data_IF_285504472011
#
_entry.id   IF_285504472011
#
_cell.length_a   1.000
_cell.length_b   1.000
_cell.length_c   1.000
_cell.angle_alpha   90.00
_cell.angle_beta   90.00
_cell.angle_gamma   90.00
#
_symmetry.space_group_name_H-M   'P 1'
#
loop_
_entity.id
_entity.type
_entity.pdbx_description
1 polymer ?
#
# COMPACT_ATOMS: atom_id res chain seq x y z
N UNK A 1 -1.11 20.34 -12.86
CA UNK A 1 -2.56 20.93 -12.68
C UNK A 1 -3.81 20.58 -12.60
N UNK A 2 -3.82 19.29 -12.37
CA UNK A 2 -5.16 18.37 -12.72
C UNK A 2 -5.56 18.32 -11.12
N UNK A 3 -4.83 18.10 -10.14
CA UNK A 3 -4.61 17.81 -8.36
C UNK A 3 -5.82 18.51 -7.76
N UNK A 4 -5.74 20.00 -8.17
CA UNK A 4 -6.32 21.60 -7.52
C UNK A 4 -7.96 21.33 -7.55
N UNK A 5 -8.26 21.04 -9.16
CA UNK A 5 -9.74 21.06 -9.78
C UNK A 5 -10.73 20.06 -8.57
N UNK A 6 -9.93 18.77 -8.74
CA UNK A 6 -10.85 17.42 -7.89
C UNK A 6 -10.83 18.22 -6.53
N UNK A 7 -9.99 18.36 -6.02
CA UNK A 7 -10.33 18.99 -4.14
C UNK A 7 -11.42 20.13 -3.98
N UNK A 8 -11.70 21.35 -4.95
CA UNK A 8 -12.13 22.15 -4.80
C UNK A 8 -13.98 21.65 -5.69
N UNK A 9 -14.00 21.53 -6.66
CA UNK A 9 -15.19 20.54 -6.84
C UNK A 9 -15.68 19.45 -5.71
N UNK A 10 -15.15 18.43 -5.29
CA UNK A 10 -15.64 17.30 -4.01
C UNK A 10 -16.00 18.70 -2.89
N UNK A 11 -15.66 19.93 -2.38
CA UNK A 11 -15.72 20.45 -1.32
C UNK A 11 -16.77 21.13 -1.94
N UNK A 12 -16.92 21.72 -2.33
CA UNK A 12 -18.21 22.95 -3.52
C UNK A 12 -19.54 21.68 -3.09
N UNK A 13 -19.27 21.08 -3.77
CA UNK A 13 -20.53 19.50 -4.12
C UNK A 13 -20.89 19.07 -2.30
N UNK A 14 -20.33 18.84 -1.56
CA UNK A 14 -20.30 18.53 0.08
C UNK A 14 -20.66 19.44 0.50
N UNK A 15 -20.08 20.65 0.68
CA UNK A 15 -20.41 22.01 1.23
C UNK A 15 -22.12 22.35 1.17
N UNK A 16 -22.39 22.03 -0.05
CA UNK A 16 -24.05 22.59 -0.58
C UNK A 16 -24.76 21.71 -0.28
N UNK A 17 -24.04 20.17 -0.40
CA UNK A 17 -25.25 19.25 0.52
C UNK A 17 -25.42 19.24 2.04
N UNK A 18 -24.35 19.51 2.30
CA UNK A 18 -24.30 19.60 4.22
C UNK A 18 -25.12 21.06 5.08
N UNK A 19 -25.29 21.78 4.08
CA UNK A 19 -26.23 22.99 4.55
C UNK A 19 -27.35 22.83 3.86
N UNK A 20 -27.59 21.91 2.59
CA UNK A 20 -29.01 21.29 2.95
C UNK A 20 -29.64 20.57 3.56
N UNK A 21 -29.09 20.50 4.57
CA UNK A 21 -29.89 18.98 5.71
C UNK A 21 -30.34 19.65 6.53
N UNK A 22 -31.52 19.86 6.54
CA UNK A 22 -32.63 20.06 7.71
C UNK A 22 -32.06 19.40 9.07
N UNK A 23 -32.22 19.93 10.15
CA UNK A 23 -31.09 19.39 11.64
C UNK A 23 -32.59 18.24 12.06
N UNK A 24 -33.35 17.45 11.20
CA UNK A 24 -34.45 16.70 11.57
C UNK A 24 -33.55 15.16 10.97
N UNK A 25 -32.58 15.73 10.02
CA UNK A 25 -31.64 14.85 9.35
C UNK A 25 -30.69 14.08 10.02
N UNK A 26 -30.86 13.69 11.63
CA UNK A 26 -29.70 13.02 12.62
C UNK A 26 -29.77 11.60 12.25
N UNK A 27 -31.35 11.37 12.01
CA UNK A 27 -31.39 9.90 11.40
C UNK A 27 -30.95 9.26 10.03
N UNK A 28 -31.26 10.32 9.30
CA UNK A 28 -30.42 10.27 7.88
C UNK A 28 -28.61 10.09 7.63
N UNK A 29 -28.34 11.07 8.76
CA UNK A 29 -26.73 11.20 8.89
C UNK A 29 -26.43 9.90 10.05
N UNK A 30 -27.32 9.38 10.56
CA UNK A 30 -26.98 7.90 11.44
C UNK A 30 -27.18 6.91 10.17
N UNK A 31 -28.13 6.78 9.37
CA UNK A 31 -27.87 5.98 8.52
C UNK A 31 -26.62 5.89 7.53
N UNK A 32 -26.14 7.60 7.24
CA UNK A 32 -25.33 7.20 6.38
C UNK A 32 -23.88 6.75 6.97
N UNK A 33 -23.82 7.24 8.33
CA UNK A 33 -22.89 6.11 8.80
C UNK A 33 -22.83 4.80 9.21
N UNK A 34 -23.84 4.39 9.15
CA UNK A 34 -24.36 2.97 9.25
C UNK A 34 -23.79 2.66 7.53
N UNK A 35 -24.34 2.57 6.75
CA UNK A 35 -23.85 1.71 5.23
C UNK A 35 -22.40 2.41 5.22
N UNK A 36 -21.63 3.65 5.53
CA UNK A 36 -20.15 3.70 5.59
C UNK A 36 -19.52 2.82 6.26
N UNK A 37 -20.25 2.68 7.45
CA UNK A 37 -19.56 1.70 8.57
C UNK A 37 -19.06 -0.07 7.80
N UNK A 38 -20.62 -0.23 7.42
CA UNK A 38 -21.17 -1.20 6.53
C UNK A 38 -20.27 -1.40 5.97
N UNK A 39 -20.24 -0.56 4.65
CA UNK A 39 -19.46 -0.83 3.23
C UNK A 39 -17.77 -0.57 3.29
N UNK A 40 -17.76 -0.02 4.71
CA UNK A 40 -15.88 -0.19 4.98
C UNK A 40 -15.53 -1.58 6.29
N UNK A 41 -16.37 -1.92 6.34
CA UNK A 41 -16.32 -3.21 7.49
C UNK A 41 -16.29 -4.15 6.41
N UNK A 42 -17.17 -4.42 5.16
CA UNK A 42 -17.16 -5.07 4.04
C UNK A 42 -16.14 -5.12 3.48
N UNK A 43 -15.53 -3.79 2.86
CA UNK A 43 -14.27 -4.03 2.72
C UNK A 43 -12.81 -4.04 3.30
N UNK A 44 -12.92 -4.41 4.78
CA UNK A 44 -12.32 -4.89 5.42
C UNK A 44 -12.28 -6.20 6.18
N UNK A 45 -13.53 -6.64 6.02
CA UNK A 45 -13.99 -7.92 6.32
C UNK A 45 -12.45 -9.57 5.54
N UNK A 46 -11.64 -9.15 5.06
CA UNK A 46 -10.60 -9.42 5.23
C UNK A 46 -9.21 -8.60 4.71
N UNK A 47 -9.18 -8.85 6.05
CA UNK A 47 -7.65 -8.05 6.76
C UNK A 47 -6.70 -8.87 5.70
N UNK A 48 -5.33 -7.98 5.26
CA UNK A 48 -4.52 -8.47 4.64
C UNK A 48 -3.18 -9.46 5.92
N UNK A 49 -2.87 -10.81 6.06
CA UNK A 49 -2.57 -11.17 6.77
C UNK A 49 -0.86 -10.68 6.70
N UNK A 50 0.21 -11.04 7.62
CA UNK A 50 1.74 -11.62 7.81
C UNK A 50 1.82 -12.56 6.52
N UNK A 51 0.93 -13.53 6.37
CA UNK A 51 1.18 -14.55 5.68
C UNK A 51 1.09 -14.69 4.13
N UNK A 52 0.10 -13.30 4.17
CA UNK A 52 -0.72 -13.23 2.71
C UNK A 52 1.00 -12.01 2.12
N UNK A 53 1.47 -11.17 2.83
CA UNK A 53 2.56 -10.70 2.32
C UNK A 53 3.73 -11.56 2.16
N UNK A 54 4.18 -12.23 3.31
CA UNK A 54 4.84 -13.80 3.19
C UNK A 54 4.55 -14.73 1.47
N UNK A 55 3.93 -14.22 1.50
CA UNK A 55 3.68 -15.56 0.09
C UNK A 55 3.94 -14.75 -1.45
N UNK A 56 3.59 -12.99 -1.18
CA UNK A 56 4.45 -11.70 -2.37
C UNK A 56 5.45 -12.15 -2.77
N UNK A 57 5.59 -13.58 -3.95
CA UNK A 57 7.15 -13.74 -4.29
C UNK A 57 7.44 -12.75 -5.95
N UNK A 58 8.40 -12.59 -6.03
CA UNK A 58 8.82 -11.76 -7.31
C UNK A 58 8.67 -12.80 -8.46
N UNK A 59 8.04 -12.34 -9.54
CA UNK A 59 7.75 -12.70 -10.60
C UNK A 59 9.64 -13.23 -11.59
N UNK A 60 9.43 -13.97 -12.31
CA UNK A 60 10.55 -14.10 -13.02
C UNK A 60 11.44 -13.16 -14.15
N UNK A 61 9.80 -12.40 -14.36
CA UNK A 61 9.75 -11.52 -15.75
C UNK A 61 9.62 -10.22 -14.88
N UNK A 62 9.12 -10.33 -13.83
CA UNK A 62 8.91 -8.90 -12.99
C UNK A 62 10.14 -8.41 -12.34
N UNK A 63 10.57 -7.23 -12.87
CA UNK A 63 10.92 -6.05 -12.40
C UNK A 63 10.99 -5.34 -11.20
N UNK A 64 12.44 -5.50 -10.36
CA UNK A 64 12.48 -5.32 -9.02
C UNK A 64 11.04 -3.74 -8.74
N UNK A 65 11.34 -2.67 -9.18
CA UNK A 65 9.72 -1.96 -9.19
C UNK A 65 8.68 -1.96 -8.86
N UNK A 66 8.47 -3.02 -10.01
CA UNK A 66 7.12 -3.52 -9.93
C UNK A 66 6.29 -4.57 -8.97
N UNK A 67 7.65 -5.48 -8.47
CA UNK A 67 7.50 -5.73 -7.48
C UNK A 67 6.79 -5.53 -6.33
N UNK A 68 7.95 -4.33 -6.12
CA UNK A 68 7.93 -3.49 -4.91
C UNK A 68 6.60 -2.93 -4.44
N UNK A 69 6.47 -2.30 -6.11
CA UNK A 69 4.75 -1.63 -5.95
C UNK A 69 3.66 -2.58 -5.44
N UNK A 70 3.78 -3.80 -5.87
CA UNK A 70 2.56 -4.52 -5.76
C UNK A 70 2.35 -5.06 -4.07
N UNK A 71 3.98 -5.20 -3.66
CA UNK A 71 3.94 -5.45 -2.09
C UNK A 71 3.54 -4.67 -1.16
N UNK A 72 3.92 -3.29 -1.79
CA UNK A 72 3.51 -2.04 -0.76
C UNK A 72 2.22 -1.60 -1.04
N UNK A 73 1.29 -2.44 -2.00
CA UNK A 73 0.26 -2.03 -2.08
C UNK A 73 -0.70 -2.85 -1.65
N UNK A 74 -0.16 -4.45 -1.44
CA UNK A 74 -0.71 -5.44 -0.53
C UNK A 74 -0.50 -4.78 1.09
N UNK A 75 0.87 -4.91 1.30
CA UNK A 75 0.71 -4.08 2.69
C UNK A 75 0.42 -2.53 3.32
N UNK A 76 0.23 -1.85 2.24
CA UNK A 76 -0.83 -0.70 2.59
C UNK A 76 -2.51 -1.21 3.41
N UNK A 77 -2.96 -2.06 2.67
CA UNK A 77 -4.18 -2.86 3.52
C UNK A 77 -4.44 -3.21 4.74
N UNK A 78 -3.26 -3.67 5.10
CA UNK A 78 -2.92 -4.09 6.59
C UNK A 78 -3.06 -2.95 7.93
N UNK A 79 -4.17 -3.09 8.40
CA UNK A 79 -4.30 -2.67 9.62
C UNK A 79 -3.47 -2.66 10.48
N UNK A 80 -3.06 -3.70 10.73
CA UNK A 80 -1.21 -3.90 12.08
C UNK A 80 -0.44 -4.02 11.03
N UNK A 81 0.28 -3.44 10.28
CA UNK A 81 1.50 -3.29 9.69
C UNK A 81 3.14 -4.02 10.69
N UNK A 82 3.49 -5.21 10.34
CA UNK A 82 4.73 -5.53 10.54
C UNK A 82 5.78 -4.22 10.88
N UNK A 83 6.63 -4.38 11.82
CA UNK A 83 7.94 -3.45 12.02
C UNK A 83 8.95 -3.27 10.58
N UNK A 84 9.41 -2.04 10.17
CA UNK A 84 9.88 -2.09 8.79
C UNK A 84 11.25 -3.42 8.39
N UNK A 85 11.69 -3.17 9.54
CA UNK A 85 12.74 -4.53 9.83
C UNK A 85 11.95 -5.98 9.24
N UNK A 86 10.86 -6.21 9.58
CA UNK A 86 10.48 -7.96 9.62
C UNK A 86 10.09 -7.26 7.97
N UNK A 87 9.61 -6.46 7.61
CA UNK A 87 8.98 -6.22 6.36
C UNK A 87 10.46 -6.13 5.11
N UNK A 88 11.34 -5.54 5.29
CA UNK A 88 12.09 -5.49 4.52
C UNK A 88 12.73 -7.21 4.72
N UNK A 89 12.71 -7.89 5.34
CA UNK A 89 13.02 -9.43 5.24
C UNK A 89 12.20 -10.03 4.30
N UNK A 90 10.65 -10.14 4.88
CA UNK A 90 9.89 -10.83 3.84
C UNK A 90 10.43 -9.93 2.50
N UNK A 91 9.99 -9.07 2.48
CA UNK A 91 10.31 -8.29 0.90
C UNK A 91 11.75 -9.48 -0.02
N UNK A 92 13.09 -9.35 0.68
CA UNK A 92 14.60 -10.01 0.26
C UNK A 92 13.64 -11.40 0.54
N UNK A 93 13.38 -12.27 0.89
CA UNK A 93 13.50 -13.55 1.14
C UNK A 93 12.39 -14.19 -0.43
N UNK A 94 11.70 -12.94 -0.47
CA UNK A 94 11.18 -13.63 -1.55
C UNK A 94 11.39 -12.60 -3.18
N UNK A 95 12.51 -11.88 -3.24
CA UNK A 95 12.97 -11.44 -4.15
C UNK A 95 13.35 -12.54 -5.01
N UNK A 96 13.81 -12.69 -6.57
CA UNK A 96 14.59 -13.48 -7.16
C UNK A 96 15.53 -13.32 -6.71
N UNK A 97 16.05 -15.00 -7.12
CA UNK A 97 17.84 -15.30 -6.38
C UNK A 97 18.84 -14.24 -6.19
N UNK A 98 18.97 -13.84 -7.67
CA UNK A 98 19.99 -12.91 -8.19
C UNK A 98 19.86 -11.64 -6.94
N UNK A 99 18.75 -11.12 -6.60
CA UNK A 99 18.97 -9.91 -5.98
C UNK A 99 18.97 -10.53 -4.38
N UNK A 100 18.18 -12.13 -3.79
CA UNK A 100 18.11 -12.29 -2.78
C UNK A 100 19.57 -12.14 -1.94
N UNK A 101 20.36 -13.36 -2.76
CA UNK A 101 21.53 -13.55 -2.05
C UNK A 101 22.36 -12.64 -1.82
N UNK A 102 22.38 -11.55 -2.56
CA UNK A 102 22.75 -10.01 -2.35
C UNK A 102 22.46 -9.07 -1.55
N UNK A 103 21.26 -9.08 -1.33
CA UNK A 103 20.79 -8.25 -0.13
C UNK A 103 21.10 -8.62 0.73
N UNK A 104 20.93 -10.21 1.02
CA UNK A 104 20.69 -11.00 2.24
C UNK A 104 22.20 -11.01 3.60
N UNK A 105 23.04 -10.42 2.81
CA UNK A 105 24.60 -10.31 3.07
C UNK A 105 24.97 -8.67 3.21
N UNK A 106 24.10 -7.46 3.00
CA UNK A 106 23.66 -6.49 3.45
C UNK A 106 23.47 -5.68 4.61
N UNK A 107 23.60 -4.96 5.51
CA UNK A 107 23.11 -4.49 6.73
C UNK A 107 21.77 -3.67 6.51
N UNK A 108 20.92 -3.87 5.99
CA UNK A 108 19.74 -2.88 5.19
C UNK A 108 18.96 -2.98 6.47
N UNK A 109 18.79 -1.52 6.72
CA UNK A 109 17.94 -1.72 7.85
C UNK A 109 16.90 -0.85 7.49
N UNK A 110 17.00 0.65 6.41
CA UNK A 110 15.87 1.01 6.03
C UNK A 110 14.85 0.52 4.58
N UNK A 111 13.99 1.00 4.25
CA UNK A 111 13.36 0.83 2.89
C UNK A 111 14.14 1.59 1.57
N UNK A 112 14.85 2.85 2.28
CA UNK A 112 15.24 3.89 1.52
C UNK A 112 16.70 2.85 0.82
N UNK A 113 17.26 2.35 1.77
CA UNK A 113 18.33 1.50 1.79
C UNK A 113 18.61 0.26 0.67
N UNK A 114 16.94 -0.52 1.05
CA UNK A 114 16.67 -1.44 0.23
C UNK A 114 16.51 -0.68 -1.57
N UNK A 115 15.39 0.20 -1.78
CA UNK A 115 15.47 0.67 -3.14
C UNK A 115 16.78 0.94 -3.40
N UNK A 116 18.08 1.70 -2.69
CA UNK A 116 18.72 1.96 -3.61
C UNK A 116 19.80 1.02 -3.53
N UNK A 117 19.85 -0.35 -3.02
CA UNK A 117 20.73 -1.31 -3.17
C UNK A 117 19.91 -2.05 -4.47
N UNK A 118 18.63 -2.48 -4.00
CA UNK A 118 17.68 -3.29 -5.37
C UNK A 118 17.88 -2.31 -7.01
N UNK A 119 17.83 -1.02 -6.80
CA UNK A 119 18.23 -0.50 -8.12
C UNK A 119 19.70 -0.56 -8.40
N UNK A 120 20.78 -0.48 -7.45
CA UNK A 120 22.28 -0.81 -7.93
C UNK A 120 22.42 -2.05 -8.74
N UNK A 121 21.49 -2.76 -8.03
CA UNK A 121 21.86 -4.56 -8.37
C UNK A 121 21.04 -4.54 -9.86
N UNK A 122 19.43 -4.06 -10.09
CA UNK A 122 18.93 -4.40 -11.76
C UNK A 122 20.08 -3.11 -12.74
N UNK A 123 20.14 -2.62 -12.25
CA UNK A 123 21.60 -2.01 -13.23
C UNK A 123 22.88 -3.18 -13.44
N UNK A 124 23.43 -3.58 -12.85
CA UNK A 124 24.25 -4.02 -12.65
C UNK A 124 24.36 -5.85 -13.61
N UNK A 125 22.80 -6.29 -13.17
CA UNK A 125 22.17 -7.53 -13.71
C UNK A 125 22.11 -7.15 -15.37
N UNK A 126 21.22 -6.15 -15.74
CA UNK A 126 21.11 -5.21 -16.59
C UNK A 126 22.30 -4.98 -17.92
N UNK A 127 23.81 -4.41 -17.23
CA UNK A 127 24.80 -4.15 -18.27
C UNK A 127 25.67 -5.47 -18.14
N UNK A 128 25.28 -6.27 -17.52
CA UNK A 128 26.58 -7.67 -17.15
C UNK A 128 26.04 -9.12 -18.29
#
# INVERSE_FOLDING_TARGET
MRSKLCLHSFLTHWGRWYYSLDPSNSMVWNELIELFVDQFIFNTIIDVTVRDLETIKQGVEEIFSEYMTRWKGKASRMVNRPYEKDQISMIIKNLLLAYNSRLLSLPISSFGELCDCGTRLKDAINNG
#
